data_IF_813876961291
#
_entry.id   IF_813876961291
#
_cell.length_a   1.000
_cell.length_b   1.000
_cell.length_c   1.000
_cell.angle_alpha   90.00
_cell.angle_beta   90.00
_cell.angle_gamma   90.00
#
_symmetry.space_group_name_H-M   'P 1'
#
loop_
_entity.id
_entity.type
_entity.pdbx_description
1 polymer ?
#
# COMPACT_ATOMS: atom_id res chain seq x y z
N UNK A 1 32.54 -0.47 -2.40
CA UNK A 1 31.79 0.49 -3.78
C UNK A 1 30.31 0.23 -3.16
N UNK A 2 29.77 1.57 -2.38
CA UNK A 2 27.76 1.47 -1.70
C UNK A 2 26.98 1.70 -2.56
N UNK A 3 25.73 1.23 -3.06
CA UNK A 3 25.05 1.61 -3.55
C UNK A 3 24.27 2.71 -3.13
N UNK A 4 24.08 4.20 -4.05
CA UNK A 4 23.80 5.47 -3.73
C UNK A 4 22.20 5.09 -3.45
N UNK A 5 21.85 6.05 -2.40
CA UNK A 5 21.23 5.77 -1.69
C UNK A 5 19.27 5.99 -3.14
N UNK A 6 19.61 7.01 -3.91
CA UNK A 6 18.29 7.15 -5.12
C UNK A 6 18.46 5.58 -5.99
N UNK A 7 19.41 5.36 -5.90
CA UNK A 7 19.48 3.43 -6.72
C UNK A 7 18.46 2.40 -5.41
N UNK A 8 18.64 2.64 -4.50
CA UNK A 8 18.35 2.12 -3.54
C UNK A 8 16.71 2.40 -3.36
N UNK A 9 16.87 3.88 -3.64
CA UNK A 9 14.62 4.14 -3.02
C UNK A 9 14.46 3.54 -4.35
N UNK A 10 15.12 3.55 -5.56
CA UNK A 10 14.33 3.18 -6.67
C UNK A 10 14.05 1.48 -7.24
N UNK A 11 15.07 0.59 -6.59
CA UNK A 11 14.55 -0.53 -6.45
C UNK A 11 13.43 -1.02 -5.23
N UNK A 12 13.54 -0.27 -4.18
CA UNK A 12 12.55 -0.11 -3.48
C UNK A 12 11.15 0.12 -4.01
N UNK A 13 10.95 1.56 -4.51
CA UNK A 13 9.83 1.38 -5.54
C UNK A 13 9.34 0.34 -6.44
N UNK A 14 10.29 -0.36 -7.03
CA UNK A 14 9.66 -0.91 -8.11
C UNK A 14 9.30 -2.63 -7.46
N UNK A 15 10.27 -2.68 -6.61
CA UNK A 15 9.78 -4.08 -5.30
C UNK A 15 8.23 -3.72 -5.02
N UNK A 16 8.05 -2.63 -4.57
CA UNK A 16 6.91 -2.18 -3.97
C UNK A 16 5.74 -2.23 -5.15
N UNK A 17 6.17 -2.32 -6.17
CA UNK A 17 4.95 -2.88 -7.50
C UNK A 17 4.58 -4.24 -7.46
N UNK A 18 5.16 -5.40 -7.14
CA UNK A 18 5.18 -6.26 -6.55
C UNK A 18 4.66 -6.63 -5.51
N UNK A 19 5.09 -6.54 -4.73
CA UNK A 19 4.48 -6.79 -3.16
C UNK A 19 4.71 -5.52 -2.59
N UNK A 20 2.72 -5.18 -2.46
CA UNK A 20 2.80 -4.25 -1.44
C UNK A 20 3.24 -4.47 0.27
N UNK A 21 3.97 -4.97 0.73
CA UNK A 21 4.12 -5.45 2.13
C UNK A 21 5.80 -4.88 1.85
N UNK A 22 6.24 -4.83 1.07
CA UNK A 22 7.78 -4.66 0.87
C UNK A 22 7.70 -2.90 1.42
N UNK A 23 7.32 -1.91 1.05
CA UNK A 23 7.62 -0.66 1.83
C UNK A 23 7.69 -0.82 3.39
N UNK A 24 6.88 -1.23 4.28
CA UNK A 24 6.79 -2.15 5.93
C UNK A 24 8.46 -2.77 6.17
N UNK A 25 8.38 -3.65 4.95
CA UNK A 25 9.24 -4.56 5.31
C UNK A 25 10.91 -3.79 5.35
N UNK A 26 11.12 -3.26 4.45
CA UNK A 26 13.07 -1.78 3.71
C UNK A 26 12.24 -1.14 5.20
N UNK A 27 11.72 -0.82 5.67
CA UNK A 27 11.56 0.41 6.72
C UNK A 27 12.21 -0.24 7.93
N UNK A 28 11.97 -1.46 8.16
CA UNK A 28 12.06 -2.15 9.26
C UNK A 28 13.44 -2.72 9.25
N UNK A 29 14.68 -2.71 8.22
CA UNK A 29 15.45 -3.07 8.09
C UNK A 29 16.87 -2.59 9.01
N UNK A 30 16.82 -1.27 8.24
CA UNK A 30 18.02 -0.67 9.61
C UNK A 30 17.40 1.17 9.88
N UNK A 31 18.02 1.47 10.32
CA UNK A 31 17.51 3.09 10.72
C UNK A 31 17.85 3.62 9.25
N UNK A 32 18.77 3.89 8.16
CA UNK A 32 19.50 4.33 6.68
C UNK A 32 17.94 3.67 6.07
N UNK A 33 17.58 2.52 6.06
CA UNK A 33 16.76 2.11 5.28
C UNK A 33 15.21 3.14 5.39
N UNK A 34 15.14 2.84 7.02
CA UNK A 34 13.66 3.59 7.09
C UNK A 34 13.80 5.00 6.87
N UNK A 35 14.88 5.52 7.14
CA UNK A 35 14.85 7.25 6.57
C UNK A 35 14.54 7.06 4.96
N UNK A 36 15.31 6.26 4.30
CA UNK A 36 15.47 6.45 2.53
C UNK A 36 13.65 6.16 2.60
N UNK A 37 13.19 4.95 3.05
CA UNK A 37 11.55 4.90 2.42
C UNK A 37 10.46 5.85 3.07
N UNK A 38 10.70 6.79 4.24
CA UNK A 38 10.08 7.66 4.56
C UNK A 38 10.81 9.27 3.74
N UNK A 39 11.58 9.14 3.15
CA UNK A 39 11.71 10.50 2.39
C UNK A 39 11.44 9.91 0.88
N UNK A 40 10.93 8.82 0.83
CA UNK A 40 10.50 8.71 -0.63
C UNK A 40 8.77 8.08 -0.63
N UNK A 41 8.19 9.35 -1.23
CA UNK A 41 6.93 9.59 -0.86
C UNK A 41 6.28 7.89 -2.12
N UNK A 42 6.81 7.73 -2.89
CA UNK A 42 6.06 6.68 -4.26
C UNK A 42 6.15 5.28 -3.97
N UNK A 43 6.97 5.44 -2.90
CA UNK A 43 6.86 3.89 -2.15
C UNK A 43 6.08 3.59 -1.79
N UNK A 44 4.93 4.25 -1.00
CA UNK A 44 3.91 4.35 -0.53
C UNK A 44 2.55 5.03 -1.69
N UNK A 45 2.90 5.26 -2.68
CA UNK A 45 1.29 5.27 -4.03
C UNK A 45 0.54 4.08 -3.51
N UNK A 46 0.88 2.79 -3.62
CA UNK A 46 0.49 1.76 -3.62
C UNK A 46 -0.74 1.73 -2.44
N UNK A 47 -1.62 1.93 -2.20
CA UNK A 47 -2.81 1.74 -0.87
C UNK A 47 -4.20 0.92 -1.30
N UNK A 48 -3.87 -0.59 -0.81
CA UNK A 48 -4.77 -1.83 -0.47
C UNK A 48 -5.75 -1.43 0.49
N UNK A 49 -7.28 -0.98 0.11
CA UNK A 49 -8.07 -1.05 1.11
C UNK A 49 -8.48 -2.60 1.55
N UNK A 50 -8.18 -2.57 2.72
CA UNK A 50 -8.58 -4.08 3.11
C UNK A 50 -8.93 -3.65 4.96
N UNK A 51 -9.07 -4.71 5.46
CA UNK A 51 -10.02 -4.47 6.74
C UNK A 51 -8.81 -3.58 7.60
N UNK A 52 -7.28 -3.43 7.78
CA UNK A 52 -6.86 -2.83 8.17
C UNK A 52 -6.39 -1.32 8.12
N UNK A 53 -7.67 -0.80 8.40
CA UNK A 53 -8.18 1.00 8.11
C UNK A 53 -6.56 1.91 8.35
N UNK A 54 -6.08 1.40 10.01
CA UNK A 54 -4.47 1.85 10.30
C UNK A 54 -3.38 1.81 9.37
N UNK A 55 -3.69 0.69 8.73
CA UNK A 55 -2.15 0.88 7.88
C UNK A 55 -2.65 1.43 6.75
N UNK A 56 -3.60 1.17 5.61
CA UNK A 56 -3.86 2.13 4.54
C UNK A 56 -3.59 4.00 4.52
N UNK A 57 -4.52 4.11 6.11
CA UNK A 57 -4.06 5.73 6.72
C UNK A 57 -2.81 5.61 6.52
N UNK A 58 -1.94 4.84 6.96
CA UNK A 58 -0.25 5.25 7.16
C UNK A 58 0.28 5.29 5.96
N UNK A 59 -0.28 4.36 4.58
CA UNK A 59 0.67 4.81 3.86
C UNK A 59 0.03 6.51 2.86
N UNK A 60 -1.20 5.78 2.83
CA UNK A 60 -1.73 7.49 2.77
C UNK A 60 -0.96 8.84 2.97
N UNK A 61 -0.85 8.65 4.49
CA UNK A 61 -0.46 9.81 5.50
C UNK A 61 1.73 9.93 4.32
N UNK A 62 1.93 8.86 4.63
CA UNK A 62 3.67 8.95 3.40
C UNK A 62 3.77 9.05 2.56
N UNK A 63 2.63 8.40 1.20
CA UNK A 63 2.75 9.45 0.16
C UNK A 63 2.45 10.64 -0.24
N UNK A 64 2.42 11.44 1.25
CA UNK A 64 2.59 12.92 1.16
C UNK A 64 1.48 13.29 -0.36
N UNK A 65 1.98 14.18 -1.06
CA UNK A 65 1.11 14.62 -2.09
C UNK A 65 1.31 14.09 -3.66
N UNK A 66 2.25 12.75 -3.48
CA UNK A 66 2.06 11.66 -4.48
C UNK A 66 0.75 11.31 -4.89
N UNK A 67 0.47 10.97 -6.15
CA UNK A 67 -0.46 10.20 -6.55
C UNK A 67 -0.27 8.61 -6.23
N UNK A 68 -1.72 8.10 -5.95
CA UNK A 68 -2.25 7.24 -5.14
C UNK A 68 -2.69 5.99 -6.59
N UNK A 69 -2.29 4.88 -6.10
CA UNK A 69 -2.82 3.58 -6.65
C UNK A 69 -3.70 3.04 -6.04
N UNK A 70 -5.00 2.86 -5.86
CA UNK A 70 -5.47 2.29 -4.82
C UNK A 70 -6.36 1.05 -5.77
N UNK A 71 -6.13 0.19 -4.68
CA UNK A 71 -6.46 -1.33 -4.89
C UNK A 71 -7.50 -1.90 -3.49
N UNK A 72 -8.54 -2.44 -4.56
CA UNK A 72 -9.93 -2.92 -3.47
C UNK A 72 -9.92 -4.39 -3.69
N UNK A 73 -9.23 -5.34 -2.89
CA UNK A 73 -9.15 -7.08 -3.51
C UNK A 73 -9.19 -7.59 -1.77
N UNK A 74 -10.10 -8.68 -1.95
CA UNK A 74 -9.66 -9.64 -0.99
C UNK A 74 -8.37 -9.97 -0.84
N UNK A 75 -8.39 -9.33 0.74
CA UNK A 75 -7.34 -10.06 1.58
C UNK A 75 -7.25 -11.30 2.18
N UNK A 76 -6.62 -11.96 2.15
CA UNK A 76 -6.20 -13.44 3.06
C UNK A 76 -6.29 -13.00 4.53
N UNK A 77 -7.41 -13.26 5.25
CA UNK A 77 -6.91 -13.27 6.42
C UNK A 77 -6.29 -13.86 7.25
N UNK A 78 -5.19 -14.47 7.85
CA UNK A 78 -4.84 -15.59 8.09
C UNK A 78 -4.92 -16.20 10.00
N UNK A 79 -5.77 -16.86 9.86
CA UNK A 79 -6.38 -16.96 11.06
C UNK A 79 -5.06 -18.35 11.87
N UNK A 80 -3.71 -18.65 11.56
CA UNK A 80 -3.11 -19.51 11.76
C UNK A 80 -3.05 -20.84 11.08
N UNK A 81 -4.26 -21.47 11.19
CA UNK A 81 -4.51 -22.60 10.54
C UNK A 81 -5.66 -22.83 9.49
N UNK A 82 -6.23 -21.53 9.12
CA UNK A 82 -7.83 -21.46 8.83
C UNK A 82 -7.52 -19.47 7.52
N UNK A 83 -6.88 -19.74 6.36
CA UNK A 83 -7.15 -18.33 5.49
C UNK A 83 -8.38 -18.43 5.71
N UNK A 84 -9.03 -17.11 5.70
CA UNK A 84 -10.05 -17.07 5.16
C UNK A 84 -10.18 -15.75 4.06
N UNK A 85 -10.68 -16.34 3.02
CA UNK A 85 -10.95 -15.05 2.07
C UNK A 85 -12.64 -14.45 2.45
N UNK A 86 -12.25 -13.04 2.67
CA UNK A 86 -13.73 -12.63 2.83
C UNK A 86 -13.97 -12.03 1.32
N UNK A 87 -15.13 -12.53 1.35
CA UNK A 87 -16.37 -11.84 0.24
C UNK A 87 -16.36 -10.38 0.31
N UNK A 88 -16.09 -9.91 -0.94
CA UNK A 88 -16.05 -8.53 -1.06
C UNK A 88 -17.61 -7.73 -1.19
N UNK A 89 -18.33 -7.89 -0.46
CA UNK A 89 -19.59 -7.50 -1.07
C UNK A 89 -19.60 -6.23 -1.21
N UNK A 90 -20.85 -5.36 -1.92
CA UNK A 90 -21.13 -4.56 -2.33
C UNK A 90 -20.69 -3.04 -1.26
N UNK A 91 -22.13 -3.25 -0.30
CA UNK A 91 -22.03 -2.38 1.24
C UNK A 91 -20.23 -2.18 1.66
N UNK A 92 -20.02 -2.99 1.87
CA UNK A 92 -18.33 -2.84 2.13
C UNK A 92 -17.34 -2.37 1.03
N UNK A 93 -17.62 -2.47 0.13
CA UNK A 93 -16.62 -1.66 -1.61
C UNK A 93 -17.33 -0.55 -1.22
N UNK A 94 -18.40 0.07 -1.11
CA UNK A 94 -18.90 1.79 -0.93
C UNK A 94 -18.21 1.84 0.56
N UNK A 95 -17.88 1.39 1.24
CA UNK A 95 -17.77 2.11 2.59
C UNK A 95 -16.20 2.26 2.42
N UNK A 96 -15.64 1.08 1.81
CA UNK A 96 -14.06 1.78 1.68
C UNK A 96 -14.43 3.42 0.30
N UNK A 97 -14.77 3.30 -0.85
CA UNK A 97 -14.83 3.65 -1.47
C UNK A 97 -15.36 5.18 -0.56
N UNK A 98 -16.28 5.01 -0.32
CA UNK A 98 -16.79 6.37 0.45
C UNK A 98 -15.50 7.48 1.19
N UNK A 99 -14.59 6.05 2.09
CA UNK A 99 -13.20 7.31 2.66
C UNK A 99 -12.13 7.33 1.83
N UNK A 100 -12.15 6.91 0.77
CA UNK A 100 -11.02 7.11 -0.33
C UNK A 100 -11.26 8.45 -1.37
N UNK A 101 -12.35 8.33 -1.52
CA UNK A 101 -13.22 9.13 -2.68
C UNK A 101 -12.71 10.95 -2.80
N UNK A 102 -12.74 11.41 -1.33
CA UNK A 102 -12.27 12.92 -1.45
C UNK A 102 -10.74 12.93 -1.54
N UNK A 103 -9.86 12.39 -1.96
CA UNK A 103 -8.65 11.44 -2.30
C UNK A 103 -8.36 11.62 -3.77
N UNK A 104 -9.70 11.17 -4.63
CA UNK A 104 -9.59 11.12 -5.90
C UNK A 104 -8.91 12.17 -6.66
N UNK A 105 -8.56 13.50 -6.54
CA UNK A 105 -7.62 14.17 -7.52
C UNK A 105 -5.93 13.70 -7.16
N UNK A 106 -6.20 12.98 -6.29
CA UNK A 106 -4.22 12.50 -6.36
C UNK A 106 -4.23 11.02 -6.81
N UNK A 107 -5.33 10.33 -6.93
CA UNK A 107 -5.53 9.18 -8.15
C UNK A 107 -4.92 8.92 -8.99
N UNK A 108 -4.38 8.09 -9.26
CA UNK A 108 -3.67 7.58 -10.74
C UNK A 108 -4.21 6.26 -10.97
N UNK A 109 -4.73 5.47 -10.54
CA UNK A 109 -5.41 4.28 -10.33
C UNK A 109 -6.43 3.92 -9.76
N UNK A 110 -7.46 2.90 -10.28
CA UNK A 110 -8.19 2.10 -9.46
C UNK A 110 -8.35 0.97 -10.04
N UNK A 111 -7.79 -0.35 -9.18
CA UNK A 111 -8.41 -1.59 -9.50
C UNK A 111 -9.50 -2.16 -8.22
N UNK A 112 -10.23 -2.78 -8.99
CA UNK A 112 -10.78 -3.79 -7.99
C UNK A 112 -10.90 -4.88 -8.90
N UNK A 113 -10.81 -5.99 -7.65
CA UNK A 113 -10.79 -7.39 -8.03
C UNK A 113 -11.43 -7.76 -7.22
N UNK A 114 -12.33 -8.59 -7.84
CA UNK A 114 -13.00 -9.81 -7.18
C UNK A 114 -12.99 -11.16 -6.93
N UNK A 115 -11.89 -11.60 -7.87
CA UNK A 115 -11.74 -13.07 -7.65
C UNK A 115 -10.68 -13.37 -6.50
N UNK A 116 -11.03 -14.59 -6.19
CA UNK A 116 -10.25 -14.81 -5.06
C UNK A 116 -8.75 -15.93 -5.77
#
# INVERSE_FOLDING_TARGET
>A
MSLPAELLAHVFVLGSEDDFMLPLAVSHVCRAWRALALHTPALWRRVVLDGRLHMWQQRILRAKACTLDIQLAPHPQDFGDVVVMPILDAYTVMQYLSIVTPLIPRWRSLDIRFDA
#
